data_IF_247543498093
#
_entry.id   IF_247543498093
#
_cell.length_a   1.000
_cell.length_b   1.000
_cell.length_c   1.000
_cell.angle_alpha   90.00
_cell.angle_beta   90.00
_cell.angle_gamma   90.00
#
_symmetry.space_group_name_H-M   'P 1'
#
loop_
_entity.id
_entity.type
_entity.pdbx_description
1 polymer ?
#
# COMPACT_ATOMS: atom_id res chain seq x y z
N UNK A 1 9.42 18.86 2.48
CA UNK A 1 8.82 18.14 4.06
C UNK A 1 9.61 16.57 4.52
N UNK A 2 9.50 16.17 3.46
CA UNK A 2 10.16 15.05 4.11
C UNK A 2 11.90 14.98 4.72
N UNK A 3 12.19 14.50 5.41
CA UNK A 3 13.78 14.35 5.72
C UNK A 3 14.10 13.64 7.23
N UNK A 4 15.07 13.78 8.10
CA UNK A 4 15.63 12.91 8.83
C UNK A 4 14.95 13.96 10.24
N UNK A 5 14.45 13.08 11.00
CA UNK A 5 14.09 13.92 11.77
C UNK A 5 12.83 14.33 11.46
N UNK A 6 12.26 14.55 10.90
CA UNK A 6 10.75 15.11 10.43
C UNK A 6 9.75 14.18 10.98
N UNK A 7 8.80 14.40 11.58
CA UNK A 7 7.40 13.96 12.14
C UNK A 7 6.24 13.31 11.06
N UNK A 8 6.26 12.40 11.12
CA UNK A 8 5.28 12.09 9.76
C UNK A 8 3.85 12.73 10.03
N UNK A 9 3.55 13.09 10.81
CA UNK A 9 2.50 13.72 11.26
C UNK A 9 2.54 15.28 10.21
N UNK A 10 3.45 15.46 10.54
CA UNK A 10 3.65 16.94 9.63
C UNK A 10 4.12 16.96 8.16
N UNK A 11 4.38 15.87 7.68
CA UNK A 11 4.57 15.67 6.29
C UNK A 11 3.22 15.57 5.99
N UNK A 12 2.14 14.52 6.64
CA UNK A 12 0.56 14.61 6.11
C UNK A 12 0.41 15.71 6.36
N UNK A 13 0.26 16.62 7.43
CA UNK A 13 -0.56 18.17 7.32
C UNK A 13 -0.33 19.13 6.36
N UNK A 14 1.23 19.34 6.03
CA UNK A 14 1.60 20.27 4.85
C UNK A 14 0.95 19.21 3.22
N UNK A 15 0.87 18.26 3.01
CA UNK A 15 0.37 17.25 2.14
C UNK A 15 -1.65 17.73 2.03
N UNK A 16 -1.91 17.73 3.38
CA UNK A 16 -3.39 18.23 3.19
C UNK A 16 -3.21 19.14 2.57
N UNK A 17 -2.55 20.36 3.06
CA UNK A 17 -2.78 21.84 3.24
C UNK A 17 -2.94 22.36 1.84
N UNK A 18 -1.50 21.68 1.31
CA UNK A 18 -1.35 21.90 -0.63
C UNK A 18 -2.80 21.22 -1.20
N UNK A 19 -2.74 19.98 -0.52
CA UNK A 19 -3.84 18.88 -1.88
C UNK A 19 -5.38 19.36 -1.33
N UNK A 20 -5.73 19.93 -0.43
CA UNK A 20 -7.34 20.71 -0.36
C UNK A 20 -7.10 22.20 -0.95
N UNK A 21 -6.18 22.77 -0.81
CA UNK A 21 -6.02 24.25 -1.68
C UNK A 21 -6.55 24.43 -2.91
N UNK A 22 -6.87 23.28 -3.66
CA UNK A 22 -7.05 22.81 -4.94
C UNK A 22 -8.34 22.82 -5.21
N UNK A 23 -8.86 22.80 -6.15
CA UNK A 23 -10.81 22.45 -6.94
C UNK A 23 -10.47 22.21 -8.63
N UNK A 24 -11.12 21.32 -9.07
CA UNK A 24 -11.38 20.94 -10.37
C UNK A 24 -12.50 21.40 -10.81
N UNK A 25 -12.76 21.58 -12.13
CA UNK A 25 -14.16 21.33 -12.67
C UNK A 25 -14.09 20.14 -13.71
N UNK A 26 -14.90 19.25 -13.75
CA UNK A 26 -15.72 18.04 -14.19
C UNK A 26 -17.25 18.44 -14.33
N UNK A 27 -16.98 18.32 -16.15
CA UNK A 27 -18.60 18.44 -16.35
C UNK A 27 -19.55 19.74 -15.85
N UNK A 28 -18.88 20.54 -16.27
CA UNK A 28 -19.46 21.82 -15.79
C UNK A 28 -19.90 22.18 -14.10
N UNK A 29 -19.36 21.40 -13.37
CA UNK A 29 -19.18 21.31 -11.74
C UNK A 29 -18.04 21.53 -11.23
N UNK A 30 -17.57 22.78 -10.40
CA UNK A 30 -16.41 22.70 -9.29
C UNK A 30 -16.45 21.53 -8.42
N UNK A 31 -15.23 20.95 -8.21
CA UNK A 31 -14.71 19.70 -7.09
C UNK A 31 -14.09 20.48 -6.11
N UNK A 32 -14.65 20.59 -4.86
CA UNK A 32 -12.49 20.97 -4.14
C UNK A 32 -11.86 19.35 -4.19
N UNK A 33 -10.93 19.02 -3.84
CA UNK A 33 -10.09 17.95 -4.10
C UNK A 33 -10.07 17.72 -2.48
N UNK A 34 -10.06 16.31 -2.12
CA UNK A 34 -10.03 15.90 -0.99
C UNK A 34 -8.96 15.01 -1.05
N UNK A 35 -8.03 14.93 -0.12
CA UNK A 35 -7.00 13.70 0.41
C UNK A 35 -7.88 12.54 1.09
N UNK A 36 -7.66 11.58 0.50
CA UNK A 36 -7.84 9.99 0.63
C UNK A 36 -7.30 9.71 2.15
N UNK A 37 -8.19 9.98 3.44
CA UNK A 37 -7.47 10.00 4.45
C UNK A 37 -7.01 8.26 5.09
N UNK A 38 -7.63 7.42 4.58
CA UNK A 38 -7.04 5.95 4.74
C UNK A 38 -6.16 4.99 3.49
N UNK A 39 -5.71 6.18 2.66
CA UNK A 39 -4.23 5.72 2.13
C UNK A 39 -3.12 6.84 2.60
N UNK A 40 -2.36 6.25 2.16
CA UNK A 40 -0.86 6.88 2.87
C UNK A 40 0.37 6.19 2.31
N UNK A 41 1.37 7.00 1.73
CA UNK A 41 2.88 6.00 1.74
C UNK A 41 3.64 5.14 3.13
N UNK A 42 4.50 4.83 2.96
CA UNK A 42 4.96 3.89 3.53
C UNK A 42 6.56 4.10 3.62
N UNK A 43 7.29 3.50 4.75
CA UNK A 43 8.45 2.85 4.63
C UNK A 43 9.04 1.31 3.59
N UNK A 44 10.04 1.57 3.26
CA UNK A 44 10.46 0.53 2.68
C UNK A 44 11.52 -0.36 2.59
N UNK A 45 11.47 -1.41 3.14
CA UNK A 45 12.86 -2.40 3.29
C UNK A 45 13.10 -3.75 2.31
N UNK A 46 14.48 -3.92 2.58
CA UNK A 46 14.35 -5.21 1.02
C UNK A 46 13.78 -6.11 1.70
N UNK A 47 12.59 -6.88 -0.01
CA UNK A 47 11.93 -7.46 -0.10
C UNK A 47 10.78 -7.15 0.92
N UNK A 48 10.34 -6.22 1.55
CA UNK A 48 8.89 -5.34 2.20
C UNK A 48 8.86 -4.18 1.75
N UNK A 49 8.10 -4.51 0.86
CA UNK A 49 6.91 -3.29 0.58
C UNK A 49 6.76 -1.95 1.71
N UNK A 50 6.28 -2.76 2.84
CA UNK A 50 5.52 -2.14 3.88
C UNK A 50 6.00 -2.17 5.09
N UNK A 51 7.31 -1.59 5.73
CA UNK A 51 7.92 -1.82 6.38
C UNK A 51 7.80 -1.35 7.99
N UNK A 52 6.91 -1.27 8.29
CA UNK A 52 5.97 -0.68 9.71
C UNK A 52 5.34 0.70 9.76
N UNK A 53 6.37 1.74 9.23
CA UNK A 53 5.90 3.01 8.98
C UNK A 53 5.28 3.63 8.15
N UNK A 54 4.17 4.36 8.17
CA UNK A 54 3.26 5.07 7.77
C UNK A 54 3.55 6.52 7.54
N UNK A 55 3.60 7.29 6.04
CA UNK A 55 3.42 8.47 6.11
C UNK A 55 1.92 9.27 5.52
N UNK A 56 1.05 9.75 7.35
CA UNK A 56 0.22 10.06 6.74
C UNK A 56 0.05 11.26 5.26
N UNK A 57 -1.07 11.14 4.57
CA UNK A 57 -1.69 12.37 3.65
C UNK A 57 -3.10 13.18 4.36
N UNK A 58 -2.91 13.34 5.63
CA UNK A 58 -3.90 14.10 6.19
C UNK A 58 -3.14 14.60 7.66
N UNK A 59 -3.90 15.65 8.23
CA UNK A 59 -3.62 16.14 9.82
C UNK A 59 -4.07 14.41 10.90
N UNK A 60 -3.26 14.50 12.13
CA UNK A 60 -3.74 14.37 13.29
C UNK A 60 -3.23 12.26 12.91
N UNK A 61 -2.08 11.92 12.64
CA UNK A 61 -1.61 10.87 13.03
C UNK A 61 0.05 10.62 14.13
N UNK A 62 0.91 9.59 13.78
CA UNK A 62 1.71 10.16 14.97
C UNK A 62 3.11 10.66 14.62
N UNK A 63 3.65 11.28 15.72
CA UNK A 63 4.47 12.36 15.46
C UNK A 63 5.65 11.28 15.69
N UNK A 64 5.79 9.98 14.95
CA UNK A 64 7.06 9.13 14.49
C UNK A 64 7.75 9.66 13.71
N UNK A 65 9.72 9.90 13.94
CA UNK A 65 10.35 10.19 12.95
C UNK A 65 10.82 9.29 11.93
N UNK A 66 11.05 10.10 10.62
CA UNK A 66 11.88 9.80 9.80
C UNK A 66 13.20 9.58 10.04
N UNK A 67 14.14 8.32 10.13
CA UNK A 67 15.29 8.13 10.74
C UNK A 67 16.21 8.14 9.36
N UNK A 68 17.74 8.52 9.26
CA UNK A 68 18.52 8.03 8.43
C UNK A 68 18.53 6.88 8.07
N UNK A 69 19.03 6.67 6.55
CA UNK A 69 19.18 6.05 5.81
C UNK A 69 17.81 4.64 6.06
N UNK A 70 16.45 5.56 5.94
CA UNK A 70 15.24 5.02 5.31
C UNK A 70 14.97 5.37 4.20
N UNK A 71 14.17 4.04 3.54
CA UNK A 71 13.84 4.21 2.25
C UNK A 71 11.88 4.57 2.74
N UNK A 72 11.38 5.68 1.66
CA UNK A 72 10.02 5.88 1.39
C UNK A 72 9.44 5.71 0.36
N UNK A 73 8.11 5.24 -0.08
CA UNK A 73 7.35 5.75 -1.10
C UNK A 73 6.78 6.79 -0.13
N UNK A 74 6.93 8.32 -0.81
CA UNK A 74 5.53 9.38 -0.87
C UNK A 74 4.59 9.55 -1.47
N UNK A 75 3.66 9.01 -1.11
CA UNK A 75 2.72 8.78 -2.29
C UNK A 75 0.68 9.75 -1.47
N UNK A 76 0.81 10.01 -2.53
CA UNK A 76 -0.69 10.95 -2.53
C UNK A 76 -1.80 10.85 -3.12
N UNK A 77 -3.33 10.80 -2.69
CA UNK A 77 -3.94 10.36 -3.50
C UNK A 77 -5.15 11.72 -3.48
N UNK A 78 -5.30 12.23 -4.80
CA UNK A 78 -6.42 13.27 -4.37
C UNK A 78 -8.01 12.52 -4.51
N UNK A 79 -9.28 12.93 -4.61
CA UNK A 79 -10.54 12.46 -4.55
C UNK A 79 -11.08 13.71 -4.97
N UNK A 80 -12.30 14.00 -5.77
CA UNK A 80 -13.45 14.21 -5.83
C UNK A 80 -14.59 13.67 -4.93
N UNK A 81 -14.18 12.49 -4.20
CA UNK A 81 -15.50 12.05 -3.58
C UNK A 81 -15.33 12.27 -1.87
N UNK A 82 -15.18 11.02 -1.51
CA UNK A 82 -15.83 11.12 0.19
C UNK A 82 -14.16 11.00 0.54
N UNK A 83 -13.30 11.03 -0.12
CA UNK A 83 -11.42 10.98 0.60
C UNK A 83 -11.32 9.81 1.39
N UNK A 84 -11.99 8.48 1.35
CA UNK A 84 -12.04 7.13 1.61
C UNK A 84 -12.37 6.30 0.62
N UNK A 85 -11.64 5.39 0.67
CA UNK A 85 -11.75 3.90 -0.05
C UNK A 85 -12.01 3.08 0.36
N UNK A 86 -13.03 2.29 -0.17
CA UNK A 86 -13.42 0.91 0.59
C UNK A 86 -13.11 -0.59 -0.30
N UNK A 87 -12.97 -2.00 -0.01
CA UNK A 87 -12.60 -2.70 -0.22
C UNK A 87 -13.74 -2.62 -1.44
N UNK A 88 -13.32 -3.30 -2.91
CA UNK A 88 -14.47 -3.72 -3.87
C UNK A 88 -13.73 -4.11 -4.57
N UNK A 89 -14.84 -4.79 -5.76
CA UNK A 89 -14.01 -5.48 -6.84
C UNK A 89 -13.49 -6.84 -6.54
N UNK A 90 -12.77 -7.93 -7.45
CA UNK A 90 -11.97 -8.87 -7.46
C UNK A 90 -10.90 -8.61 -6.74
N UNK A 91 -10.47 -9.50 -6.06
CA UNK A 91 -8.57 -9.08 -5.38
C UNK A 91 -7.59 -9.88 -6.25
N UNK A 92 -7.15 -8.81 -6.81
CA UNK A 92 -5.80 -9.31 -7.20
C UNK A 92 -4.58 -9.63 -6.97
N UNK A 93 -4.65 -8.82 -6.17
CA UNK A 93 -2.77 -8.29 -5.27
C UNK A 93 -2.93 -9.57 -4.46
N UNK A 94 -1.84 -9.99 -4.24
CA UNK A 94 -1.51 -10.49 -2.76
C UNK A 94 0.22 -10.98 -2.52
N UNK A 95 0.14 -10.83 -1.73
CA UNK A 95 1.51 -11.25 -0.90
C UNK A 95 1.73 -11.84 0.40
N UNK A 96 2.86 -12.74 0.55
CA UNK A 96 3.25 -13.75 1.60
C UNK A 96 3.81 -12.62 3.23
N UNK A 97 3.07 -12.81 4.00
CA UNK A 97 3.18 -12.37 5.08
C UNK A 97 4.83 -12.38 5.70
N UNK A 98 5.44 -11.24 5.69
CA UNK A 98 6.90 -11.26 6.11
C UNK A 98 6.92 -11.94 7.45
N UNK A 99 7.82 -13.02 7.70
CA UNK A 99 8.58 -13.78 8.78
C UNK A 99 7.72 -15.12 8.85
N UNK A 100 6.26 -15.34 7.86
CA UNK A 100 5.61 -16.69 8.43
C UNK A 100 6.13 -17.49 7.27
N UNK A 101 6.56 -18.74 7.97
CA UNK A 101 6.41 -19.69 7.33
C UNK A 101 5.60 -21.07 7.15
N UNK A 102 5.77 -21.67 6.53
CA UNK A 102 4.73 -22.95 5.77
C UNK A 102 4.20 -24.07 6.94
N UNK A 103 4.88 -23.98 7.62
CA UNK A 103 4.66 -25.26 8.93
C UNK A 103 3.73 -25.36 9.54
N UNK A 104 2.73 -24.61 9.50
CA UNK A 104 0.98 -24.92 10.07
C UNK A 104 0.11 -25.61 8.39
N UNK A 105 0.85 -25.53 7.04
CA UNK A 105 -0.17 -25.56 5.98
C UNK A 105 -0.15 -27.20 5.65
N UNK A 106 -1.28 -27.74 6.17
CA UNK A 106 -1.53 -28.98 6.43
C UNK A 106 -2.17 -29.93 4.79
N UNK A 107 -2.66 -29.05 4.37
CA UNK A 107 -3.39 -29.03 2.92
C UNK A 107 -2.67 -29.36 2.15
N UNK A 108 -2.12 -30.77 1.12
CA UNK A 108 -1.23 -30.91 0.25
C UNK A 108 -1.25 -29.70 -0.77
N UNK A 109 -2.21 -29.67 -1.44
CA UNK A 109 -2.53 -28.17 -2.58
C UNK A 109 -2.16 -26.96 -2.18
N UNK A 110 -2.49 -26.23 -1.03
CA UNK A 110 -2.19 -25.16 -0.46
C UNK A 110 -0.53 -25.37 -0.26
N UNK A 111 -0.19 -26.02 -0.17
CA UNK A 111 1.53 -26.24 0.32
C UNK A 111 2.13 -26.37 -0.90
N UNK A 112 1.41 -26.67 -1.98
CA UNK A 112 2.68 -27.11 -3.10
C UNK A 112 2.38 -25.29 -3.68
N UNK A 113 1.18 -24.87 -3.57
CA UNK A 113 1.00 -23.13 -4.23
C UNK A 113 1.96 -22.41 -3.45
N UNK A 114 1.71 -22.39 -2.04
CA UNK A 114 2.62 -22.10 -1.01
C UNK A 114 4.58 -21.85 -1.42
N UNK A 115 4.87 -23.52 -1.68
CA UNK A 115 6.33 -23.14 -2.17
C UNK A 115 6.45 -22.70 -3.96
N UNK A 116 5.50 -22.54 -4.71
CA UNK A 116 5.80 -22.24 -5.85
C UNK A 116 5.46 -20.35 -5.94
N UNK A 117 5.20 -19.86 -4.62
CA UNK A 117 5.04 -18.51 -3.96
C UNK A 117 6.27 -18.01 -3.32
N UNK A 118 6.47 -18.79 -2.42
CA UNK A 118 7.88 -18.64 -1.87
C UNK A 118 9.26 -18.86 -2.94
N UNK A 119 8.88 -19.37 -3.46
CA UNK A 119 10.41 -19.95 -4.62
C UNK A 119 10.48 -18.72 -5.82
N UNK A 120 9.64 -17.88 -6.17
CA UNK A 120 9.01 -17.31 -7.54
C UNK A 120 9.29 -15.66 -6.96
N UNK A 121 8.61 -15.55 -5.94
CA UNK A 121 8.17 -14.19 -5.40
C UNK A 121 8.62 -13.97 -3.88
N UNK A 122 8.96 -14.98 -3.06
CA UNK A 122 9.22 -14.62 -1.12
C UNK A 122 8.29 -13.95 -0.76
N UNK A 123 9.17 -12.62 -0.21
CA UNK A 123 7.69 -11.91 0.34
C UNK A 123 7.69 -10.41 -0.34
N UNK A 124 7.84 -10.60 -2.26
CA UNK A 124 7.17 -9.48 -2.90
C UNK A 124 5.64 -9.69 -3.44
N UNK A 125 4.93 -8.75 -3.49
CA UNK A 125 3.33 -9.14 -3.80
C UNK A 125 3.66 -9.75 -5.28
N UNK A 126 2.30 -10.32 -5.32
CA UNK A 126 2.30 -10.65 -6.89
C UNK A 126 1.16 -11.03 -7.27
N UNK A 127 0.70 -11.49 -8.36
CA UNK A 127 -1.03 -11.40 -8.59
C UNK A 127 -0.99 -12.59 -9.57
N UNK A 128 -2.77 -12.92 -9.46
CA UNK A 128 -3.29 -14.51 -10.41
C UNK A 128 -2.19 -14.60 -12.00
N UNK A 129 -2.27 -13.43 -12.52
CA UNK A 129 -1.49 -13.10 -13.95
C UNK A 129 -0.22 -13.84 -13.84
N UNK A 130 0.23 -13.52 -12.72
CA UNK A 130 1.82 -14.13 -12.40
C UNK A 130 2.34 -15.57 -12.29
N UNK A 131 1.05 -16.06 -11.38
CA UNK A 131 0.68 -17.47 -11.04
C UNK A 131 0.40 -18.06 -12.65
N UNK A 132 -0.18 -17.50 -13.36
CA UNK A 132 -0.52 -18.05 -14.68
C UNK A 132 0.56 -18.63 -15.52
N UNK A 133 1.20 -17.28 -15.72
CA UNK A 133 1.84 -17.44 -16.48
C UNK A 133 3.81 -18.10 -15.96
N UNK A 134 3.11 -18.68 -14.83
CA UNK A 134 4.54 -19.82 -14.11
C UNK A 134 3.92 -21.43 -14.25
N UNK A 135 2.83 -21.38 -15.10
CA UNK A 135 2.00 -22.68 -15.54
C UNK A 135 1.12 -22.72 -14.26
N UNK A 136 1.00 -22.14 -12.92
CA UNK A 136 -0.45 -22.56 -12.05
C UNK A 136 -1.27 -21.91 -12.20
N UNK A 137 -2.26 -22.56 -13.41
CA UNK A 137 -3.77 -22.53 -13.34
C UNK A 137 -4.56 -23.02 -12.57
N UNK A 138 -4.66 -21.79 -11.98
CA UNK A 138 -6.45 -22.60 -10.74
C UNK A 138 -7.46 -22.28 -11.56
N UNK A 139 -7.57 -23.47 -12.01
CA UNK A 139 -9.04 -24.15 -12.14
C UNK A 139 -9.98 -23.31 -11.13
N UNK A 140 -10.60 -22.69 -11.31
CA UNK A 140 -11.60 -22.40 -10.21
C UNK A 140 -12.85 -23.01 -11.39
N UNK A 141 -13.48 -24.45 -10.80
CA UNK A 141 -14.24 -25.02 -11.04
C UNK A 141 -15.79 -25.02 -9.49
#
# INVERSE_FOLDING_TARGET
>A
AAGIDVRLCDVGEAIQEVMESYEVEINGKVHPIKSIRNLSGHKIEQYMIHAGKTVPIVRGGDAIKMEENEFYAIETFASTGKGYVNHEMETSHYMKKFGVDSRHIKQPKARALYNVIDSNFSTLAFCRRWLDRIGQVLEFN
#
